data_IF_688779570212
#
_entry.id   IF_688779570212
#
_cell.length_a   1.000
_cell.length_b   1.000
_cell.length_c   1.000
_cell.angle_alpha   90.00
_cell.angle_beta   90.00
_cell.angle_gamma   90.00
#
_symmetry.space_group_name_H-M   'P 1'
#
loop_
_entity.id
_entity.type
_entity.pdbx_description
1 polymer ?
#
# COMPACT_ATOMS: atom_id res chain seq x y z
N UNK A 1 22.36 -4.87 15.81
CA UNK A 1 20.60 -4.65 15.55
C UNK A 1 20.29 -3.22 14.90
N UNK A 2 20.79 -2.26 15.44
CA UNK A 2 20.76 -1.08 14.54
C UNK A 2 21.64 -1.16 12.83
N UNK A 3 22.08 -1.66 12.84
CA UNK A 3 22.90 -2.18 11.47
C UNK A 3 22.23 -3.37 10.58
N UNK A 4 21.49 -4.18 11.15
CA UNK A 4 20.79 -5.37 10.43
C UNK A 4 19.39 -4.71 10.17
N UNK A 5 18.78 -3.37 11.36
CA UNK A 5 17.53 -3.12 10.81
C UNK A 5 17.55 -2.01 9.49
N UNK A 6 18.74 -1.35 9.90
CA UNK A 6 19.21 -0.14 8.81
C UNK A 6 18.93 -0.43 7.59
N UNK A 7 20.16 -1.74 7.26
CA UNK A 7 19.83 -2.27 5.75
C UNK A 7 18.99 -3.30 5.39
N UNK A 8 18.20 -3.58 6.18
CA UNK A 8 16.82 -4.49 6.05
C UNK A 8 15.68 -3.56 5.44
N UNK A 9 15.99 -2.28 6.31
CA UNK A 9 14.50 -1.20 5.40
C UNK A 9 15.14 -0.35 4.70
N UNK A 10 16.72 -0.22 4.45
CA UNK A 10 17.32 0.44 3.35
C UNK A 10 16.82 -0.66 1.36
N UNK A 11 17.10 -2.01 1.93
CA UNK A 11 16.83 -3.01 0.70
C UNK A 11 15.36 -2.76 0.55
N UNK A 12 13.87 -2.70 1.48
CA UNK A 12 13.19 -3.31 1.84
C UNK A 12 12.13 -1.27 1.00
N UNK A 13 12.93 0.01 1.36
CA UNK A 13 13.01 1.19 0.60
C UNK A 13 13.36 0.91 -0.82
N UNK A 14 14.53 0.59 -1.11
CA UNK A 14 14.94 0.23 -2.33
C UNK A 14 14.27 -0.45 -3.35
N UNK A 15 13.75 -1.56 -3.18
CA UNK A 15 13.10 -2.89 -3.77
C UNK A 15 11.42 -2.39 -3.85
N UNK A 16 11.03 -1.49 -3.40
CA UNK A 16 9.98 -1.14 -3.37
C UNK A 16 9.56 0.41 -3.94
N UNK A 17 10.50 1.15 -3.74
CA UNK A 17 10.52 2.44 -4.91
C UNK A 17 11.26 2.26 -6.09
N UNK A 18 11.97 1.49 -6.19
CA UNK A 18 12.82 0.78 -7.88
C UNK A 18 11.37 0.61 -8.76
N UNK A 19 10.54 0.20 -8.31
CA UNK A 19 9.59 0.24 -9.89
C UNK A 19 8.40 0.69 -9.88
N UNK A 20 8.64 1.71 -9.03
CA UNK A 20 7.58 2.97 -8.88
C UNK A 20 8.84 4.20 -10.00
N UNK A 21 9.52 4.31 -9.51
CA UNK A 21 10.94 5.05 -10.34
C UNK A 21 10.69 5.07 -11.84
N UNK A 22 11.22 3.61 -12.28
CA UNK A 22 11.05 3.10 -13.21
C UNK A 22 9.56 3.30 -14.22
N UNK A 23 8.43 3.16 -13.56
CA UNK A 23 7.49 3.34 -14.14
C UNK A 23 6.56 4.66 -14.23
N UNK A 24 7.40 6.12 -13.33
CA UNK A 24 6.82 7.13 -13.70
C UNK A 24 8.09 7.50 -14.14
N UNK A 25 9.42 6.99 -13.94
CA UNK A 25 10.07 7.72 -15.67
C UNK A 25 10.18 7.40 -16.81
N UNK A 26 9.39 6.24 -17.23
CA UNK A 26 8.72 6.32 -18.48
C UNK A 26 7.98 7.08 -19.22
N UNK A 27 7.34 7.25 -18.08
CA UNK A 27 5.88 8.28 -18.55
C UNK A 27 6.85 10.17 -18.72
N UNK A 28 7.74 9.73 -17.95
CA UNK A 28 8.48 11.41 -18.06
C UNK A 28 8.91 11.53 -19.44
N UNK A 29 9.65 10.73 -19.88
CA UNK A 29 10.68 10.28 -20.88
C UNK A 29 9.69 10.61 -22.24
N UNK A 30 8.57 10.80 -22.02
CA UNK A 30 7.52 10.43 -23.40
C UNK A 30 7.24 12.20 -23.42
N UNK A 31 7.37 13.10 -22.48
CA UNK A 31 6.97 14.27 -22.41
C UNK A 31 8.22 15.47 -22.95
N UNK A 32 9.54 14.79 -23.29
CA UNK A 32 10.39 15.77 -23.63
C UNK A 32 10.98 16.65 -22.56
N UNK A 33 10.28 16.35 -21.28
CA UNK A 33 11.06 16.81 -19.97
C UNK A 33 11.58 16.21 -19.00
N UNK A 34 12.06 14.50 -19.60
CA UNK A 34 12.48 13.80 -18.17
C UNK A 34 14.14 13.97 -18.18
N UNK A 35 14.35 14.69 -16.83
CA UNK A 35 15.74 14.46 -16.30
C UNK A 35 15.51 13.57 -15.57
N UNK A 36 17.02 12.73 -15.28
CA UNK A 36 16.86 12.04 -14.04
C UNK A 36 16.33 12.28 -12.51
N UNK A 37 16.64 13.70 -12.27
CA UNK A 37 16.52 13.91 -10.85
C UNK A 37 14.81 13.94 -10.51
N UNK A 38 14.22 14.40 -11.99
CA UNK A 38 12.52 14.47 -11.71
C UNK A 38 12.67 13.27 -11.71
N UNK A 39 12.46 12.08 -12.65
CA UNK A 39 12.34 10.57 -12.28
C UNK A 39 12.35 10.23 -10.94
N UNK A 40 13.03 10.47 -10.18
CA UNK A 40 13.93 10.28 -9.22
C UNK A 40 13.39 10.61 -7.99
N UNK A 41 12.40 12.19 -8.40
CA UNK A 41 11.31 12.71 -7.70
C UNK A 41 10.25 11.80 -7.78
N UNK A 42 9.54 11.90 -8.59
CA UNK A 42 8.37 11.30 -8.86
C UNK A 42 8.24 9.91 -8.34
N UNK A 43 9.57 9.02 -8.54
CA UNK A 43 9.11 8.09 -7.78
C UNK A 43 9.14 7.80 -6.26
N UNK A 44 9.96 8.85 -5.41
CA UNK A 44 10.11 9.32 -3.99
C UNK A 44 8.63 9.64 -3.64
N UNK A 45 7.96 10.71 -4.94
CA UNK A 45 6.42 10.99 -4.61
C UNK A 45 5.66 9.75 -4.70
N UNK A 46 5.66 8.96 -5.44
CA UNK A 46 4.77 8.19 -5.74
C UNK A 46 4.88 6.85 -4.85
N UNK A 47 6.31 6.39 -4.56
CA UNK A 47 6.49 5.66 -2.94
C UNK A 47 6.28 6.30 -1.92
N UNK A 48 6.21 7.55 -1.39
CA UNK A 48 5.14 8.11 0.06
C UNK A 48 3.58 7.93 -0.32
N UNK A 49 3.23 8.49 -1.59
CA UNK A 49 1.22 7.73 -1.93
C UNK A 49 1.02 6.45 -1.79
N UNK A 50 2.25 5.86 -1.94
CA UNK A 50 2.25 4.32 -1.81
C UNK A 50 2.30 3.54 -0.82
N UNK A 51 2.85 4.68 0.30
CA UNK A 51 2.32 4.26 1.71
C UNK A 51 1.18 4.89 2.57
N UNK A 52 0.46 6.00 1.73
CA UNK A 52 -0.82 6.42 2.26
C UNK A 52 -0.18 7.92 2.87
N UNK A 53 0.93 8.36 2.41
CA UNK A 53 1.45 9.67 2.86
C UNK A 53 0.54 10.41 1.46
N UNK A 54 -0.06 11.46 2.07
CA UNK A 54 -0.59 12.34 0.93
C UNK A 54 -0.07 13.46 0.61
N UNK A 55 -0.18 13.89 -0.65
CA UNK A 55 0.52 14.40 -1.74
C UNK A 55 -0.13 16.04 -1.80
N UNK A 56 0.53 17.08 -0.94
CA UNK A 56 -0.51 18.28 -1.25
C UNK A 56 -0.20 19.12 -2.83
N UNK A 57 -0.59 19.04 -3.75
CA UNK A 57 -0.50 19.79 -5.13
C UNK A 57 -1.12 20.76 -5.62
N UNK A 58 -1.08 21.40 -6.70
CA UNK A 58 -1.56 22.71 -7.13
C UNK A 58 -2.95 22.47 -7.13
N UNK A 59 -3.66 21.17 -7.69
CA UNK A 59 -5.00 21.05 -8.21
C UNK A 59 -5.54 20.45 -6.72
N UNK A 60 -4.87 20.33 -5.84
CA UNK A 60 -5.67 19.56 -4.77
C UNK A 60 -4.54 18.66 -3.98
N UNK A 61 -5.12 18.01 -2.47
CA UNK A 61 -4.60 16.81 -2.04
C UNK A 61 -4.83 15.49 -2.88
N UNK A 62 -3.59 14.76 -3.07
CA UNK A 62 -3.71 13.67 -3.63
C UNK A 62 -3.29 12.37 -2.43
N UNK A 63 -4.20 11.86 -2.37
CA UNK A 63 -4.75 10.98 -0.86
C UNK A 63 -4.57 9.43 -1.39
N UNK A 64 -4.96 9.21 -2.23
CA UNK A 64 -5.63 7.36 -2.67
C UNK A 64 -4.16 6.78 -3.09
N UNK A 65 -3.74 5.83 -1.84
CA UNK A 65 -2.36 4.85 -1.82
C UNK A 65 -3.19 4.21 -3.14
N UNK A 66 -1.65 3.71 -4.02
CA UNK A 66 -2.07 2.09 -5.02
C UNK A 66 -1.81 1.08 -4.41
N UNK A 67 -2.42 0.36 -3.87
CA UNK A 67 -2.86 -0.70 -3.01
C UNK A 67 -1.59 -2.01 -3.48
N UNK A 68 -1.14 -2.23 -4.67
CA UNK A 68 -0.50 -3.13 -5.13
C UNK A 68 1.14 -2.75 -4.61
N UNK A 69 0.89 -1.47 -4.53
CA UNK A 69 2.57 -0.50 -3.72
C UNK A 69 2.79 -0.80 -2.63
N UNK A 70 1.44 -0.65 -1.86
CA UNK A 70 1.41 -1.12 -0.39
C UNK A 70 1.57 -2.54 -0.42
N UNK A 71 1.11 -3.36 -0.94
CA UNK A 71 1.26 -5.02 -0.49
C UNK A 71 2.65 -5.19 -0.39
N UNK A 72 3.37 -4.51 -2.10
CA UNK A 72 4.81 -4.75 -2.14
C UNK A 72 5.77 -4.86 -0.93
N UNK A 73 5.29 -2.59 -0.52
CA UNK A 73 6.14 -2.59 0.57
C UNK A 73 5.66 -3.30 2.34
N UNK A 74 4.66 -3.78 2.41
CA UNK A 74 4.38 -4.93 3.59
C UNK A 74 4.58 -6.18 3.72
N UNK A 75 4.66 -6.39 1.89
CA UNK A 75 6.02 -7.79 2.20
C UNK A 75 7.12 -7.76 2.19
N UNK A 76 7.67 -7.07 1.27
CA UNK A 76 9.42 -6.63 1.58
C UNK A 76 9.53 -6.04 3.33
N UNK A 77 8.60 -5.32 4.15
CA UNK A 77 9.13 -5.10 5.40
C UNK A 77 8.76 -6.23 6.18
N UNK A 78 7.86 -6.98 6.03
CA UNK A 78 8.02 -8.49 6.40
C UNK A 78 9.13 -8.89 6.87
N UNK A 79 9.45 -9.39 5.22
CA UNK A 79 11.00 -9.76 4.91
C UNK A 79 11.92 -9.53 5.94
N UNK A 80 12.02 -8.25 5.92
CA UNK A 80 13.17 -7.15 7.00
C UNK A 80 13.00 -7.49 8.40
N UNK A 81 11.38 -7.67 8.81
CA UNK A 81 11.25 -8.22 10.16
C UNK A 81 12.03 -9.62 10.18
N UNK A 82 11.55 -10.82 9.55
CA UNK A 82 12.36 -12.12 9.22
C UNK A 82 14.10 -11.99 9.42
N UNK A 83 14.36 -11.21 8.90
CA UNK A 83 16.01 -11.15 8.50
C UNK A 83 16.59 -10.16 9.82
N UNK A 84 16.17 -9.30 10.28
CA UNK A 84 16.46 -8.88 11.26
C UNK A 84 16.43 -9.49 13.10
N UNK A 85 15.36 -10.49 13.16
CA UNK A 85 15.06 -11.52 14.25
C UNK A 85 15.91 -12.67 13.81
N UNK A 86 16.30 -12.57 12.39
CA UNK A 86 17.65 -13.87 12.67
C UNK A 86 18.88 -13.42 12.70
N UNK A 87 19.11 -12.04 12.36
CA UNK A 87 20.38 -12.07 12.78
C UNK A 87 20.96 -11.69 13.93
N UNK A 88 20.03 -10.96 14.83
CA UNK A 88 20.07 -10.60 16.44
C UNK A 88 20.28 -12.31 17.19
N UNK A 89 19.86 -13.67 16.54
CA UNK A 89 19.43 -14.33 17.47
C UNK A 89 18.25 -14.85 17.62
N UNK A 90 17.09 -14.10 17.69
CA UNK A 90 15.79 -13.86 18.46
C UNK A 90 15.22 -15.30 18.09
N UNK A 91 15.65 -15.89 16.68
CA UNK A 91 15.19 -17.17 16.23
C UNK A 91 14.58 -18.18 17.40
N UNK A 92 13.23 -18.22 17.32
CA UNK A 92 12.10 -19.51 18.18
C UNK A 92 12.63 -19.16 20.01
N UNK A 93 13.12 -17.70 19.96
CA UNK A 93 13.12 -17.54 21.22
C UNK A 93 11.94 -17.45 22.20
N UNK A 94 10.97 -17.14 21.63
CA UNK A 94 8.68 -16.99 22.01
C UNK A 94 9.07 -15.94 23.15
N UNK A 95 9.66 -14.36 22.63
CA UNK A 95 10.07 -13.26 23.44
C UNK A 95 8.92 -12.08 22.48
N UNK A 96 7.84 -11.93 23.12
CA UNK A 96 7.19 -10.82 22.40
C UNK A 96 8.01 -9.54 22.59
N UNK A 97 9.17 -9.62 23.66
CA UNK A 97 9.82 -8.16 23.59
C UNK A 97 10.93 -8.40 22.61
N UNK A 98 11.66 -9.14 22.46
CA UNK A 98 12.77 -9.48 21.11
C UNK A 98 11.57 -9.04 20.00
N UNK A 99 10.07 -9.17 19.67
CA UNK A 99 9.93 -8.94 18.22
C UNK A 99 8.97 -7.50 18.43
N UNK A 100 8.66 -7.02 19.41
CA UNK A 100 8.58 -5.48 19.43
C UNK A 100 10.05 -4.90 19.37
N UNK A 101 11.39 -4.85 20.19
CA UNK A 101 12.08 -4.65 19.60
C UNK A 101 12.74 -4.60 17.98
N UNK A 102 12.82 -5.50 17.38
CA UNK A 102 13.00 -5.83 16.21
C UNK A 102 12.20 -4.68 15.31
N UNK A 103 10.54 -5.17 15.35
CA UNK A 103 9.22 -3.61 14.85
C UNK A 103 9.69 -2.57 14.95
N UNK A 104 10.41 -2.17 16.17
CA UNK A 104 10.67 -0.73 16.43
C UNK A 104 11.91 -0.25 15.83
N UNK A 105 13.16 -0.87 15.52
CA UNK A 105 14.26 -0.78 15.31
C UNK A 105 14.14 -0.51 13.78
N UNK A 106 13.40 -1.38 13.42
CA UNK A 106 12.82 -1.67 11.40
C UNK A 106 11.78 -0.12 11.12
N UNK A 107 10.92 0.94 12.49
CA UNK A 107 10.42 1.38 11.86
C UNK A 107 10.81 2.64 12.26
N UNK A 108 11.79 2.83 13.12
CA UNK A 108 12.81 3.90 12.93
C UNK A 108 13.23 4.21 12.05
N UNK A 109 14.70 3.24 10.94
CA UNK A 109 15.01 3.22 10.01
C UNK A 109 14.04 3.63 8.88
N UNK A 110 13.03 2.61 9.01
CA UNK A 110 11.97 2.94 7.90
C UNK A 110 11.25 4.62 8.00
N UNK A 111 11.18 4.86 9.02
CA UNK A 111 10.42 6.57 9.07
C UNK A 111 11.64 7.67 8.89
N UNK A 112 13.01 7.28 9.64
CA UNK A 112 14.06 8.78 8.90
C UNK A 112 13.93 8.29 7.28
N UNK A 113 14.22 7.36 6.48
CA UNK A 113 14.02 7.69 5.34
C UNK A 113 12.68 8.01 4.49
N UNK A 114 11.43 7.74 5.14
CA UNK A 114 9.89 8.32 4.68
C UNK A 114 10.20 9.78 4.94
N UNK A 115 10.97 10.39 5.78
CA UNK A 115 11.16 11.83 6.43
C UNK A 115 11.96 12.51 5.14
N UNK A 116 13.35 11.77 4.59
CA UNK A 116 14.20 12.22 4.12
C UNK A 116 13.49 12.32 2.28
N UNK A 117 12.76 11.12 2.13
CA UNK A 117 12.27 11.57 0.67
C UNK A 117 10.84 12.68 0.78
N UNK A 118 10.10 12.80 1.75
CA UNK A 118 9.59 13.77 2.10
C UNK A 118 10.16 15.31 2.01
N UNK A 119 10.87 15.62 2.81
CA UNK A 119 11.82 16.91 2.29
C UNK A 119 12.63 16.76 0.87
N UNK A 120 13.04 15.81 0.15
CA UNK A 120 13.87 15.51 -1.52
C UNK A 120 12.39 16.22 -2.62
N UNK A 121 11.59 15.37 -2.19
CA UNK A 121 10.28 16.20 -3.02
C UNK A 121 10.00 17.48 -2.76
N UNK A 122 9.18 17.92 -1.78
CA UNK A 122 9.01 19.55 -1.56
C UNK A 122 9.39 20.15 -2.09
N UNK A 123 9.37 20.38 -3.04
CA UNK A 123 9.92 21.53 -4.00
C UNK A 123 8.70 21.75 -5.12
N UNK A 124 8.40 23.16 -5.60
CA UNK A 124 7.85 23.94 -6.55
C UNK A 124 6.59 22.87 -7.41
N UNK A 125 5.66 23.42 -5.62
CA UNK A 125 4.40 23.20 -5.78
C UNK A 125 3.68 21.78 -5.75
N UNK A 126 4.96 21.17 -5.29
CA UNK A 126 4.29 19.76 -4.44
C UNK A 126 5.07 19.75 -2.87
N UNK A 127 4.28 20.27 -1.95
CA UNK A 127 4.31 19.87 -0.89
C UNK A 127 4.06 18.60 0.14
N UNK A 128 4.76 18.15 1.13
CA UNK A 128 4.90 16.88 1.85
C UNK A 128 4.92 17.02 3.02
N UNK A 129 4.62 16.78 4.46
CA UNK A 129 4.79 17.26 5.64
C UNK A 129 5.99 16.05 6.05
N UNK A 130 7.26 16.44 6.54
CA UNK A 130 8.02 15.08 6.94
C UNK A 130 7.91 14.74 8.09
N UNK A 131 7.27 15.36 8.88
CA UNK A 131 6.60 14.88 10.37
C UNK A 131 5.75 13.59 9.89
N UNK A 132 4.80 14.10 9.17
CA UNK A 132 3.49 13.09 9.13
C UNK A 132 4.36 11.72 7.91
N UNK A 133 5.12 11.84 7.24
CA UNK A 133 5.50 10.69 6.35
C UNK A 133 6.28 10.09 7.26
N UNK A 134 7.22 10.37 8.31
CA UNK A 134 8.31 9.84 9.25
C UNK A 134 6.74 8.76 10.14
N UNK A 135 6.24 9.26 10.83
CA UNK A 135 5.03 8.54 11.84
C UNK A 135 4.10 7.36 11.19
N UNK A 136 4.11 8.18 9.55
CA UNK A 136 3.31 6.96 8.38
C UNK A 136 4.56 5.88 8.16
N UNK A 137 5.09 6.02 7.63
CA UNK A 137 6.55 4.89 7.30
C UNK A 137 7.01 4.57 8.95
N UNK A 138 7.27 4.92 9.88
CA UNK A 138 7.30 4.27 11.33
C UNK A 138 6.42 3.30 11.69
N UNK A 139 5.24 3.42 11.54
CA UNK A 139 3.93 3.01 11.60
C UNK A 139 3.88 1.78 10.95
N UNK A 140 3.65 1.97 9.24
CA UNK A 140 3.34 0.79 8.10
C UNK A 140 5.00 -0.15 8.71
N UNK A 141 6.31 0.42 8.81
CA UNK A 141 7.21 -0.19 8.53
C UNK A 141 7.64 -1.07 9.78
N UNK A 142 7.34 -0.25 11.22
CA UNK A 142 6.92 -1.31 12.39
C UNK A 142 6.22 -2.32 12.54
N UNK A 143 4.84 -2.03 11.89
CA UNK A 143 4.05 -3.00 12.05
C UNK A 143 3.92 -3.56 11.04
N UNK A 144 4.27 -3.76 9.73
CA UNK A 144 4.95 -4.62 8.29
C UNK A 144 5.66 -5.45 9.51
N UNK A 145 6.93 -5.10 10.02
CA UNK A 145 8.24 -6.02 10.06
C UNK A 145 7.62 -6.93 11.45
N UNK A 146 6.86 -5.89 12.43
CA UNK A 146 6.44 -7.06 13.34
C UNK A 146 5.86 -8.69 13.11
N UNK A 147 5.02 -8.11 11.99
CA UNK A 147 4.64 -9.59 11.56
C UNK A 147 5.09 -10.84 11.31
N UNK A 148 6.47 -10.24 10.27
CA UNK A 148 7.70 -10.96 10.14
C UNK A 148 8.51 -11.68 11.33
N UNK A 149 8.71 -10.45 12.44
CA UNK A 149 9.41 -10.75 13.82
C UNK A 149 8.73 -11.82 14.68
N UNK A 150 6.98 -11.43 14.66
CA UNK A 150 5.94 -12.48 15.53
C UNK A 150 6.19 -14.12 15.06
N UNK A 151 6.46 -14.17 13.65
CA UNK A 151 6.22 -15.46 13.36
C UNK A 151 7.66 -16.41 13.33
N UNK A 152 9.09 -15.62 13.12
CA UNK A 152 10.36 -15.81 13.06
C UNK A 152 10.98 -16.20 14.82
N UNK A 153 10.35 -15.32 15.82
CA UNK A 153 10.38 -15.33 17.32
C UNK A 153 9.88 -16.82 17.84
N UNK A 154 8.99 -17.58 17.15
CA UNK A 154 7.69 -18.55 17.49
C UNK A 154 6.89 -17.33 18.29
N UNK A 155 6.64 -16.40 18.63
CA UNK A 155 5.45 -15.86 19.49
C UNK A 155 4.22 -16.09 18.83
N UNK A 156 3.84 -16.20 17.75
CA UNK A 156 2.61 -16.88 16.75
C UNK A 156 1.89 -17.98 17.88
N UNK A 157 2.97 -19.17 17.60
CA UNK A 157 2.80 -20.27 18.69
C UNK A 157 2.31 -19.91 19.58
N UNK A 158 2.71 -18.93 20.79
CA UNK A 158 2.49 -18.56 22.01
C UNK A 158 0.91 -18.05 21.98
N UNK A 159 1.03 -17.24 21.06
CA UNK A 159 -0.73 -16.81 20.64
C UNK A 159 -1.40 -17.22 20.61
N UNK A 160 -1.12 -18.21 19.80
CA UNK A 160 -2.03 -19.67 19.08
C UNK A 160 -2.64 -20.20 20.24
N UNK A 161 -1.62 -20.59 21.22
CA UNK A 161 -1.71 -21.73 22.31
C UNK A 161 -2.61 -20.88 23.50
N UNK A 162 -2.39 -19.68 23.63
CA UNK A 162 -3.42 -19.12 24.15
C UNK A 162 -4.97 -18.08 23.90
N UNK A 163 -4.80 -18.21 22.31
CA UNK A 163 -6.00 -17.75 22.08
C UNK A 163 -7.30 -19.52 22.37
N UNK A 164 -8.18 -18.81 22.68
CA UNK A 164 -9.55 -19.61 22.90
C UNK A 164 -10.25 -20.64 21.51
N UNK A 165 -10.58 -21.43 21.54
CA UNK A 165 -11.30 -21.82 20.26
C UNK A 165 -11.73 -21.33 19.71
N UNK A 166 -12.90 -20.35 19.65
CA UNK A 166 -14.05 -20.02 19.75
C UNK A 166 -13.53 -18.55 18.22
N UNK A 167 -12.47 -17.60 19.07
CA UNK A 167 -11.68 -16.97 18.49
C UNK A 167 -10.63 -17.14 17.40
N UNK A 168 -10.24 -18.56 17.33
CA UNK A 168 -9.79 -18.91 15.96
C UNK A 168 -10.24 -19.53 15.15
N UNK A 169 -11.50 -19.81 15.68
CA UNK A 169 -12.25 -20.09 14.41
C UNK A 169 -12.87 -19.23 13.99
N UNK A 170 -13.26 -18.14 14.39
CA UNK A 170 -13.77 -16.87 13.98
C UNK A 170 -12.23 -16.15 12.75
N UNK A 171 -11.70 -16.17 13.18
CA UNK A 171 -10.27 -15.71 12.69
C UNK A 171 -10.32 -16.28 11.27
N UNK A 172 -10.44 -17.88 11.37
CA UNK A 172 -10.22 -18.72 9.92
C UNK A 172 -11.67 -18.38 9.07
N UNK A 173 -12.53 -18.48 9.90
CA UNK A 173 -13.70 -17.70 8.96
C UNK A 173 -13.97 -16.66 8.18
N UNK A 174 -13.26 -16.20 9.18
CA UNK A 174 -13.49 -14.50 8.66
C UNK A 174 -11.98 -14.27 7.64
N UNK A 175 -11.19 -15.10 7.90
CA UNK A 175 -10.36 -14.80 6.62
C UNK A 175 -10.98 -15.38 5.32
N UNK A 176 -11.36 -16.33 5.37
CA UNK A 176 -11.94 -17.35 3.95
C UNK A 176 -12.90 -16.75 3.66
N UNK A 177 -14.18 -15.79 4.25
CA UNK A 177 -14.83 -15.37 4.16
C UNK A 177 -14.43 -14.05 3.08
N UNK A 178 -13.41 -13.13 3.60
CA UNK A 178 -13.11 -11.73 3.58
C UNK A 178 -11.91 -12.35 2.25
N UNK A 179 -11.23 -13.34 2.39
CA UNK A 179 -11.26 -13.84 0.55
C UNK A 179 -11.62 -13.87 -0.83
N UNK A 180 -12.92 -14.86 -0.40
CA UNK A 180 -14.28 -14.69 -1.28
C UNK A 180 -14.51 -13.80 -1.68
N UNK A 181 -15.04 -12.68 -0.71
CA UNK A 181 -15.32 -11.38 -0.81
C UNK A 181 -14.57 -10.40 -1.99
N UNK A 182 -13.02 -10.74 -1.70
CA UNK A 182 -12.03 -10.06 -2.49
C UNK A 182 -12.10 -10.90 -3.45
N UNK A 183 -12.26 -11.98 -3.82
CA UNK A 183 -12.49 -12.71 -5.36
C UNK A 183 -13.36 -12.57 -5.85
N UNK A 184 -14.59 -12.22 -5.39
CA UNK A 184 -15.78 -11.70 -5.84
C UNK A 184 -15.69 -10.61 -6.68
N UNK A 185 -15.35 -9.74 -5.87
CA UNK A 185 -14.79 -7.64 -6.05
C UNK A 185 -14.14 -7.76 -7.29
N UNK A 186 -13.07 -8.78 -7.18
CA UNK A 186 -11.63 -8.84 -8.13
C UNK A 186 -12.39 -9.53 -9.50
N UNK A 187 -13.59 -10.55 -9.52
CA UNK A 187 -14.05 -11.01 -10.79
C UNK A 187 -14.90 -9.55 -11.14
N UNK A 188 -15.60 -8.71 -10.22
CA UNK A 188 -16.23 -8.10 -10.63
C UNK A 188 -15.66 -6.78 -11.35
N UNK A 189 -14.95 -6.30 -10.79
CA UNK A 189 -13.71 -5.76 -11.41
C UNK A 189 -13.31 -6.08 -12.99
N UNK A 190 -13.12 -7.27 -13.19
CA UNK A 190 -12.40 -7.50 -14.17
C UNK A 190 -13.18 -7.90 -15.15
N UNK A 191 -14.39 -7.94 -14.76
CA UNK A 191 -15.64 -8.07 -16.05
C UNK A 191 -16.09 -7.08 -16.27
N UNK A 192 -15.74 -5.93 -15.33
CA UNK A 192 -16.23 -4.62 -15.78
C UNK A 192 -15.24 -3.67 -16.54
N UNK A 193 -13.75 -4.13 -16.33
CA UNK A 193 -12.39 -3.99 -17.04
C UNK A 193 -12.62 -4.60 -18.55
N UNK A 194 -12.77 -5.78 -18.57
CA UNK A 194 -12.90 -6.54 -20.05
C UNK A 194 -14.36 -6.03 -20.87
N UNK A 195 -15.48 -5.76 -20.17
CA UNK A 195 -16.53 -5.49 -21.13
C UNK A 195 -16.68 -4.03 -21.77
N UNK A 196 -16.09 -2.95 -20.56
CA UNK A 196 -15.57 -1.13 -21.31
C UNK A 196 -14.36 -1.17 -21.66
N UNK A 197 -13.53 -2.22 -21.80
CA UNK A 197 -11.64 -2.16 -22.71
C UNK A 197 -11.90 -0.82 -23.28
N UNK A 198 -12.75 -1.23 -24.84
CA UNK A 198 -12.74 -0.62 -25.65
C UNK A 198 -12.80 1.12 -25.38
N UNK A 199 -13.66 1.56 -24.36
CA UNK A 199 -13.56 2.64 -23.89
C UNK A 199 -12.48 3.04 -22.93
N UNK A 200 -11.88 1.99 -22.26
CA UNK A 200 -10.97 2.68 -21.62
C UNK A 200 -9.39 2.81 -22.09
N UNK A 201 -9.19 2.11 -23.70
CA UNK A 201 -8.36 2.44 -24.96
C UNK A 201 -8.81 3.21 -25.36
N UNK A 202 -9.71 4.10 -25.81
CA UNK A 202 -10.56 5.10 -26.47
C UNK A 202 -9.91 5.92 -25.40
N UNK A 203 -9.99 6.27 -24.07
CA UNK A 203 -9.74 7.57 -23.08
C UNK A 203 -8.33 7.32 -22.73
N UNK A 204 -7.40 6.33 -23.04
CA UNK A 204 -5.91 6.14 -22.42
C UNK A 204 -5.32 6.91 -23.97
N UNK A 205 -5.94 6.34 -25.41
CA UNK A 205 -5.18 7.12 -26.51
C UNK A 205 -5.53 8.36 -26.75
N UNK A 206 -6.72 9.17 -26.08
CA UNK A 206 -7.30 10.38 -26.24
C UNK A 206 -5.97 11.29 -25.18
N UNK A 207 -5.22 10.92 -24.84
CA UNK A 207 -4.13 11.67 -23.87
C UNK A 207 -2.94 11.40 -24.80
N UNK A 208 -2.87 10.92 -26.12
CA UNK A 208 -1.90 10.88 -27.33
C UNK A 208 -0.06 11.25 -26.62
N UNK A 209 0.12 10.16 -25.50
CA UNK A 209 1.30 10.18 -24.64
C UNK A 209 2.38 9.37 -25.31
N UNK A 210 2.38 8.91 -26.79
CA UNK A 210 3.14 7.24 -26.94
C UNK A 210 2.69 6.49 -27.05
N UNK A 211 3.58 5.15 -26.65
CA UNK A 211 3.51 3.96 -26.12
C UNK A 211 4.23 3.92 -25.15
N UNK A 212 5.15 4.55 -24.84
CA UNK A 212 5.90 4.61 -23.37
C UNK A 212 4.90 5.26 -22.40
N UNK A 213 4.37 6.47 -23.14
CA UNK A 213 3.08 7.07 -22.08
C UNK A 213 1.94 5.88 -21.47
N UNK A 214 1.40 5.11 -22.77
CA UNK A 214 0.54 4.50 -22.66
C UNK A 214 0.86 3.33 -21.54
N UNK A 215 2.16 2.30 -21.79
CA UNK A 215 2.77 1.55 -20.34
C UNK A 215 2.39 2.20 -19.60
N UNK A 216 3.06 3.80 -19.27
CA UNK A 216 3.06 4.04 -17.57
C UNK A 216 1.64 4.07 -17.51
N UNK A 217 0.66 4.44 -17.77
CA UNK A 217 -0.95 4.60 -17.58
C UNK A 217 -1.55 3.25 -17.35
N UNK A 218 -1.50 2.17 -18.27
CA UNK A 218 -1.81 1.22 -18.31
C UNK A 218 -0.92 0.49 -16.76
N UNK A 219 0.22 0.45 -16.08
CA UNK A 219 0.72 0.31 -14.92
C UNK A 219 0.29 0.58 -13.47
N UNK A 220 0.27 1.99 -14.08
CA UNK A 220 -0.59 2.90 -12.93
C UNK A 220 -1.96 2.16 -12.71
N UNK A 221 -2.60 2.07 -13.61
CA UNK A 221 -3.79 1.59 -13.43
C UNK A 221 -3.84 -0.25 -12.74
N UNK A 222 -2.70 -0.58 -12.99
CA UNK A 222 -2.54 -2.25 -12.21
C UNK A 222 -1.94 -2.29 -10.70
N UNK A 223 -1.75 -0.93 -10.72
CA UNK A 223 -1.56 -0.35 -9.29
C UNK A 223 -2.50 -0.06 -8.39
N UNK A 224 -3.68 0.35 -8.87
CA UNK A 224 -4.83 0.65 -8.07
C UNK A 224 -6.01 -0.65 -8.24
N UNK A 225 -5.98 -1.49 -8.96
CA UNK A 225 -6.54 -2.72 -9.32
C UNK A 225 -6.86 -3.45 -8.18
N UNK A 226 -6.06 -3.73 -6.98
CA UNK A 226 -6.41 -3.87 -5.82
C UNK A 226 -7.33 -3.10 -4.93
N UNK A 227 -7.08 -1.61 -5.25
CA UNK A 227 -8.57 -0.40 -4.63
C UNK A 227 -9.93 -0.98 -5.09
N UNK A 228 -9.82 -0.76 -6.84
CA UNK A 228 -11.07 -1.09 -7.70
C UNK A 228 -11.62 -3.06 -7.13
N UNK A 229 -10.54 -3.68 -7.02
CA UNK A 229 -11.17 -5.01 -6.11
C UNK A 229 -11.95 -4.57 -4.77
N UNK A 230 -11.27 -3.98 -4.33
CA UNK A 230 -11.94 -3.54 -3.03
C UNK A 230 -13.26 -2.55 -2.80
N UNK A 231 -13.10 -1.65 -3.64
CA UNK A 231 -14.47 -0.70 -4.31
C UNK A 231 -15.92 -2.00 -4.60
N UNK A 232 -15.11 -2.93 -5.55
CA UNK A 232 -16.20 -3.70 -6.23
C UNK A 232 -16.62 -4.28 -5.29
N UNK A 233 -16.16 -5.04 -4.48
CA UNK A 233 -16.22 -5.52 -2.70
C UNK A 233 -17.54 -5.42 -2.50
N UNK A 234 -17.19 -3.84 -2.04
CA UNK A 234 -18.06 -3.23 -1.25
C UNK A 234 -19.29 -2.84 -1.83
N UNK A 235 -19.44 -2.95 -2.82
CA UNK A 235 -20.87 -2.76 -3.98
C UNK A 235 -21.32 -3.84 -3.58
N UNK A 236 -20.81 -4.86 -3.74
CA UNK A 236 -21.58 -6.50 -4.24
C UNK A 236 -21.73 -6.61 -2.38
N UNK A 237 -21.09 -6.26 -1.66
CA UNK A 237 -21.69 -6.25 -0.21
C UNK A 237 -23.08 -5.42 0.08
N UNK A 238 -23.07 -4.46 -0.16
CA UNK A 238 -24.34 -3.56 -0.42
C UNK A 238 -24.09 -3.13 0.86
N UNK A 239 -25.51 -1.82 1.57
CA UNK A 239 -24.74 -0.80 2.66
C UNK A 239 -25.49 -2.15 3.75
N UNK A 240 -25.60 -3.08 4.25
CA UNK A 240 -26.08 -3.90 4.95
C UNK A 240 -27.22 -4.11 5.72
N UNK A 241 -27.73 -2.44 5.90
CA UNK A 241 -29.08 -2.48 5.59
C UNK A 241 -29.55 -1.05 5.12
N UNK A 242 -30.55 -0.80 4.89
CA UNK A 242 -31.43 0.29 4.44
C UNK A 242 -32.34 1.09 5.16
N UNK A 243 -32.28 2.27 5.40
CA UNK A 243 -33.11 3.27 5.55
C UNK A 243 -34.22 3.44 4.69
N UNK A 244 -35.40 3.87 4.80
CA UNK A 244 -36.34 4.73 3.65
C UNK A 244 -36.80 3.31 3.19
N UNK A 245 -36.29 2.11 2.61
CA UNK A 245 -36.99 1.14 1.53
C UNK A 245 -38.59 1.27 2.15
N UNK A 246 -39.37 1.21 0.65
CA UNK A 246 -40.87 1.77 1.31
C UNK A 246 -40.97 3.46 1.34
N UNK A 247 -40.21 4.09 1.67
CA UNK A 247 -41.05 5.18 2.18
C UNK A 247 -41.50 6.11 0.41
N UNK A 248 -42.41 6.49 0.43
CA UNK A 248 -43.05 7.06 -0.39
C UNK A 248 -43.59 8.32 -0.21
N UNK A 249 -42.54 9.70 -1.02
CA UNK A 249 -42.99 10.82 -0.97
C UNK A 249 -44.33 11.30 -2.11
N UNK A 250 -45.00 11.06 -1.15
CA UNK A 250 -45.96 11.91 -2.40
C UNK A 250 -46.36 13.50 -2.07
N UNK A 251 -46.26 13.98 -3.73
CA UNK A 251 -46.37 15.56 -3.71
C UNK A 251 -47.56 16.70 -3.28
N UNK A 252 -48.74 15.16 -3.29
CA UNK A 252 -50.06 15.92 -3.47
C UNK A 252 -50.70 15.62 -2.39
N UNK A 253 -51.04 17.08 -2.05
CA UNK A 253 -52.40 16.97 -1.15
C UNK A 253 -53.49 16.84 -1.44
N UNK A 254 -54.61 16.23 -0.55
CA UNK A 254 -55.50 15.71 -0.64
C UNK A 254 -56.71 16.96 -1.05
#
# INVERSE_FOLDING_TARGET
>A
MAVAAGVAAGWAALTSWLPVTVVLGLAQISEDAGSLPGALRAGLAGWLLGHGVPLETSAGPLGLAPLALAVLAVWRLTRAGVHVSRAIGARDGRSPRQAFTVAVAVGIGYALLGAVAAVAVSTGGLRVSPVRAAVTFALFGGLSALVGAVRTTGVSALLARRSPPPLRDALRTGLVAGLLLLGAGAGAAGLAVATGGGDAADMIGAYRTGVAGQAGITLVSLAYAPNATIWSAAYLLGPGFAIGTDTAVRTSEV
#
